data_IF_672278385759
#
_entry.id   IF_672278385759
#
_cell.length_a   1.000
_cell.length_b   1.000
_cell.length_c   1.000
_cell.angle_alpha   90.00
_cell.angle_beta   90.00
_cell.angle_gamma   90.00
#
_symmetry.space_group_name_H-M   'P 1'
#
loop_
_entity.id
_entity.type
_entity.pdbx_description
1 polymer ?
#
# COMPACT_ATOMS: atom_id res chain seq x y z
N UNK A 1 -15.67 17.47 8.43
CA UNK A 1 -14.76 17.17 9.55
C UNK A 1 -14.44 15.02 9.54
N UNK A 2 -14.46 14.71 10.60
CA UNK A 2 -13.70 13.05 10.38
C UNK A 2 -15.04 12.42 10.81
N UNK A 3 -16.18 13.26 11.42
CA UNK A 3 -17.48 12.88 11.14
C UNK A 3 -17.95 12.12 9.87
N UNK A 4 -17.50 12.85 8.94
CA UNK A 4 -18.41 12.92 7.50
C UNK A 4 -17.33 11.97 6.88
N UNK A 5 -16.63 11.87 7.31
CA UNK A 5 -15.70 10.54 6.21
C UNK A 5 -15.86 9.70 6.57
N UNK A 6 -16.64 9.42 8.11
CA UNK A 6 -16.74 7.87 8.79
C UNK A 6 -18.02 7.86 7.99
N UNK A 7 -18.86 8.98 7.95
CA UNK A 7 -20.17 8.63 7.24
C UNK A 7 -20.69 8.02 6.00
N UNK A 8 -19.22 8.00 5.14
CA UNK A 8 -19.16 7.51 3.72
C UNK A 8 -19.54 6.05 4.03
N UNK A 9 -18.88 5.66 5.24
CA UNK A 9 -19.16 4.14 5.60
C UNK A 9 -17.90 3.45 4.75
N UNK A 10 -16.75 4.01 4.43
CA UNK A 10 -16.23 3.45 3.04
C UNK A 10 -15.09 2.45 4.23
N UNK A 11 -14.75 1.47 4.37
CA UNK A 11 -13.76 0.50 4.46
C UNK A 11 -12.34 1.34 3.97
N UNK A 12 -12.01 1.55 2.26
CA UNK A 12 -11.30 1.69 2.07
C UNK A 12 -11.02 3.39 2.31
N UNK A 13 -11.91 3.98 2.71
CA UNK A 13 -11.30 5.64 3.19
C UNK A 13 -10.80 4.95 4.42
N UNK A 14 -11.19 4.46 5.52
CA UNK A 14 -10.23 4.32 6.97
C UNK A 14 -8.84 3.64 6.34
N UNK A 15 -8.67 2.57 5.51
CA UNK A 15 -7.40 2.35 5.28
C UNK A 15 -7.13 3.04 4.64
N UNK A 16 -6.66 3.82 3.91
CA UNK A 16 -6.10 4.60 3.33
C UNK A 16 -5.86 6.26 4.69
N UNK A 17 -6.66 6.33 5.16
CA UNK A 17 -6.38 7.16 6.34
C UNK A 17 -5.25 6.63 7.08
N UNK A 18 -4.87 5.27 7.35
CA UNK A 18 -4.12 4.62 8.41
C UNK A 18 -2.96 4.81 7.57
N UNK A 19 -2.77 4.50 6.36
CA UNK A 19 -1.88 4.57 5.57
C UNK A 19 -0.91 5.40 5.38
N UNK A 20 -1.95 6.90 5.01
CA UNK A 20 -1.45 8.00 5.09
C UNK A 20 -0.98 9.13 6.62
N UNK A 21 -0.97 8.09 7.09
CA UNK A 21 -0.90 8.78 9.04
C UNK A 21 0.59 8.29 9.04
N UNK A 22 1.02 7.42 8.62
CA UNK A 22 2.18 6.53 8.19
C UNK A 22 3.33 8.23 7.49
N UNK A 23 4.64 8.33 8.00
CA UNK A 23 5.69 9.31 7.63
C UNK A 23 6.24 9.46 6.49
N UNK A 24 6.93 7.95 6.30
CA UNK A 24 7.56 7.45 5.69
C UNK A 24 7.15 6.54 4.65
N UNK A 25 7.09 6.85 3.15
CA UNK A 25 6.73 6.40 2.20
C UNK A 25 6.85 4.73 2.70
N UNK A 26 8.21 4.12 2.80
CA UNK A 26 8.07 2.81 3.60
C UNK A 26 7.18 2.11 4.36
N UNK A 27 6.87 2.66 5.32
CA UNK A 27 5.83 2.58 6.25
C UNK A 27 4.57 2.70 5.30
N UNK A 28 4.21 3.87 4.57
CA UNK A 28 3.26 3.50 4.03
C UNK A 28 2.59 2.46 3.15
N UNK A 29 3.52 2.10 2.71
CA UNK A 29 3.84 0.77 1.53
C UNK A 29 3.35 -0.28 2.61
N UNK A 30 4.60 -0.73 3.52
CA UNK A 30 4.48 -1.80 4.48
C UNK A 30 2.67 -1.88 5.14
N UNK A 31 2.30 -0.75 5.61
CA UNK A 31 0.73 -0.50 6.65
C UNK A 31 -0.26 -1.19 5.48
N UNK A 32 -0.36 -0.79 4.04
CA UNK A 32 -0.83 -0.79 2.67
C UNK A 32 -0.90 -2.71 2.51
N UNK A 33 0.45 -2.90 1.95
CA UNK A 33 0.33 -4.41 2.16
C UNK A 33 0.41 -5.30 3.24
N UNK A 34 0.76 -4.82 4.79
CA UNK A 34 -0.43 -5.54 5.46
C UNK A 34 -1.82 -5.92 5.50
N UNK A 35 -2.14 -4.62 5.56
CA UNK A 35 -3.83 -4.41 5.40
C UNK A 35 -4.06 -5.23 4.31
N UNK A 36 -3.86 -5.69 3.62
CA UNK A 36 -4.20 -6.40 2.26
C UNK A 36 -4.11 -7.57 2.22
N UNK A 37 -2.91 -8.33 3.04
CA UNK A 37 -2.52 -9.30 3.17
C UNK A 37 -3.63 -9.99 4.05
N UNK A 38 -3.80 -9.05 4.91
CA UNK A 38 -4.94 -9.54 6.15
C UNK A 38 -6.32 -9.61 5.33
N UNK A 39 -7.34 -8.83 5.03
CA UNK A 39 -8.00 -8.63 3.59
C UNK A 39 -8.14 -10.04 2.69
N UNK A 40 -6.70 -10.35 2.16
CA UNK A 40 -7.15 -11.50 1.25
C UNK A 40 -6.77 -12.71 2.18
N UNK A 41 -6.13 -12.72 3.10
CA UNK A 41 -5.99 -13.78 4.09
C UNK A 41 -4.60 -14.32 3.82
N UNK A 42 -3.71 -13.82 2.63
CA UNK A 42 -2.80 -14.69 1.90
C UNK A 42 -1.47 -13.89 1.61
N UNK A 43 -0.31 -14.42 1.16
CA UNK A 43 0.59 -13.30 1.56
C UNK A 43 1.02 -12.38 0.17
N UNK A 44 -0.05 -13.23 -1.11
CA UNK A 44 0.29 -13.00 -2.52
C UNK A 44 -1.37 -12.72 -2.60
N UNK A 45 -1.37 -11.46 -3.21
CA UNK A 45 -2.41 -10.91 -3.59
C UNK A 45 -2.46 -9.79 -5.08
N UNK A 46 -3.40 -9.41 -5.92
CA UNK A 46 -3.00 -8.35 -6.67
C UNK A 46 -4.04 -7.04 -5.72
N UNK A 47 -3.41 -6.16 -6.10
CA UNK A 47 -3.61 -4.54 -5.28
C UNK A 47 -4.86 -3.86 -6.95
N UNK A 48 -4.78 -4.46 -7.74
CA UNK A 48 -5.70 -3.77 -8.65
C UNK A 48 -5.68 -2.47 -8.99
N UNK A 49 -3.93 -1.65 -8.91
CA UNK A 49 -3.91 -0.37 -9.20
C UNK A 49 -2.49 -0.84 -9.80
N UNK A 50 -2.74 -0.07 -10.95
CA UNK A 50 -1.10 0.56 -11.29
C UNK A 50 -0.20 1.19 -10.65
N UNK A 51 0.81 1.50 -11.10
CA UNK A 51 2.19 2.27 -10.78
C UNK A 51 1.50 3.96 -10.42
N UNK A 52 1.30 4.19 -11.12
CA UNK A 52 1.00 5.58 -10.91
C UNK A 52 -0.37 5.26 -9.86
N UNK A 53 -1.28 4.83 -10.14
CA UNK A 53 -2.68 4.86 -9.54
C UNK A 53 -2.26 4.78 -7.87
N UNK A 54 -1.43 3.97 -7.69
CA UNK A 54 -1.14 3.29 -6.61
C UNK A 54 0.07 4.44 -6.16
N UNK A 55 0.99 4.72 -7.01
CA UNK A 55 1.57 6.08 -6.12
C UNK A 55 0.44 7.41 -5.92
N UNK A 56 -0.65 7.48 -6.65
CA UNK A 56 -1.64 8.61 -6.35
C UNK A 56 -2.01 7.93 -4.99
N UNK A 57 -2.71 6.80 -4.79
CA UNK A 57 -3.30 6.54 -3.21
C UNK A 57 -2.28 6.80 -2.16
N UNK A 58 -0.95 6.65 -2.46
CA UNK A 58 -0.25 6.74 -1.50
C UNK A 58 0.13 8.34 -0.96
N UNK A 59 -0.37 8.83 -2.24
CA UNK A 59 0.09 10.62 -2.21
C UNK A 59 1.66 10.74 -2.41
N UNK A 60 2.02 9.85 -3.23
CA UNK A 60 3.56 10.60 -3.82
C UNK A 60 3.91 10.14 -5.15
N UNK A 61 4.80 10.20 -6.00
CA UNK A 61 5.69 10.54 -6.85
C UNK A 61 5.53 8.72 -7.53
N UNK A 62 5.27 8.62 -8.74
CA UNK A 62 5.44 7.44 -8.89
C UNK A 62 6.94 7.00 -9.14
N UNK A 63 7.84 7.36 -9.49
CA UNK A 63 9.06 7.49 -9.66
C UNK A 63 9.79 7.17 -7.95
N UNK A 64 9.62 7.95 -7.34
CA UNK A 64 9.52 7.83 -5.66
C UNK A 64 8.96 6.66 -5.22
N UNK A 65 7.57 6.34 -5.66
CA UNK A 65 7.42 4.84 -5.13
C UNK A 65 8.31 3.71 -5.73
N UNK A 66 8.21 3.76 -6.81
CA UNK A 66 9.27 2.36 -8.07
C UNK A 66 10.53 2.15 -7.46
N UNK A 67 11.48 3.54 -6.89
CA UNK A 67 12.00 3.37 -6.27
C UNK A 67 12.45 2.67 -4.76
N UNK A 68 11.57 2.48 -4.04
CA UNK A 68 11.39 2.60 -3.10
C UNK A 68 10.74 1.08 -3.22
N UNK A 69 9.60 0.17 -3.88
CA UNK A 69 9.69 -0.61 -4.21
C UNK A 69 10.86 -1.63 -4.77
N UNK A 70 11.64 -0.96 -5.88
CA UNK A 70 12.55 -1.96 -6.44
C UNK A 70 13.58 -2.28 -5.04
N UNK A 71 13.91 -0.96 -3.87
CA UNK A 71 14.76 -1.39 -2.84
C UNK A 71 14.20 -2.30 -1.45
N UNK A 72 12.99 -2.10 -1.48
CA UNK A 72 12.38 -3.48 -0.41
C UNK A 72 12.85 -4.82 -1.14
N UNK A 73 12.17 -4.88 -2.77
CA UNK A 73 12.57 -6.14 -3.11
C UNK A 73 13.51 -6.38 -3.10
N UNK A 74 14.81 -5.95 -2.98
CA UNK A 74 16.37 -6.11 -3.02
C UNK A 74 16.68 -6.66 -1.67
N UNK A 75 16.10 -5.71 -1.01
CA UNK A 75 16.32 -6.08 0.59
C UNK A 75 15.58 -7.67 1.05
N UNK A 76 14.89 -7.73 0.14
CA UNK A 76 13.72 -9.25 0.50
C UNK A 76 12.79 -9.32 1.10
N UNK A 77 12.14 -8.27 1.53
CA UNK A 77 11.09 -7.57 2.14
C UNK A 77 10.16 -8.19 1.04
N UNK A 78 9.72 -7.68 0.30
CA UNK A 78 8.80 -8.03 -0.76
C UNK A 78 9.17 -9.00 -2.41
N UNK A 79 8.23 -9.26 -2.77
CA UNK A 79 8.60 -9.53 -4.41
C UNK A 79 7.55 -8.96 -4.99
N UNK A 80 7.34 -8.43 -6.55
CA UNK A 80 6.04 -7.62 -6.73
C UNK A 80 6.60 -7.72 -8.46
N UNK A 81 5.26 -7.60 -9.23
CA UNK A 81 5.14 -8.11 -10.76
C UNK A 81 4.26 -7.24 -11.28
N UNK A 82 4.13 -6.05 -11.62
CA UNK A 82 2.97 -5.31 -11.59
C UNK A 82 1.87 -4.95 -10.41
N UNK A 83 0.73 -5.83 -10.76
CA UNK A 83 0.27 -5.72 -9.72
C UNK A 83 -0.19 -6.60 -8.43
N UNK A 84 0.57 -7.93 -8.88
CA UNK A 84 0.90 -8.85 -8.22
C UNK A 84 1.85 -8.88 -6.88
N UNK A 85 1.89 -8.47 -5.69
CA UNK A 85 2.59 -8.36 -4.58
C UNK A 85 2.61 -10.25 -3.92
N UNK A 86 3.76 -10.48 -3.34
CA UNK A 86 4.32 -11.55 -2.68
C UNK A 86 5.08 -10.73 -1.12
N UNK A 87 4.40 -10.80 -0.01
CA UNK A 87 4.96 -10.26 1.62
C UNK A 87 5.98 -11.81 1.68
N UNK A 88 7.65 -11.25 1.67
CA UNK A 88 8.04 -12.30 2.03
C UNK A 88 8.79 -11.78 3.74
N UNK A 89 8.83 -11.21 4.03
CA UNK A 89 9.36 -10.37 5.50
C UNK A 89 9.21 -8.70 6.01
N UNK A 90 7.91 -8.63 5.82
CA UNK A 90 7.73 -7.23 6.51
C UNK A 90 7.84 -7.01 8.12
#
# INVERSE_FOLDING_TARGET
NMMQLLADGSIKSLYKLEVLSKRALRCRIRTFLSIMSKKNGSGTFHIGMDREQFAQYLCVNRSALSYELSKMQKEGLIIFDKDLFTILNL
#
